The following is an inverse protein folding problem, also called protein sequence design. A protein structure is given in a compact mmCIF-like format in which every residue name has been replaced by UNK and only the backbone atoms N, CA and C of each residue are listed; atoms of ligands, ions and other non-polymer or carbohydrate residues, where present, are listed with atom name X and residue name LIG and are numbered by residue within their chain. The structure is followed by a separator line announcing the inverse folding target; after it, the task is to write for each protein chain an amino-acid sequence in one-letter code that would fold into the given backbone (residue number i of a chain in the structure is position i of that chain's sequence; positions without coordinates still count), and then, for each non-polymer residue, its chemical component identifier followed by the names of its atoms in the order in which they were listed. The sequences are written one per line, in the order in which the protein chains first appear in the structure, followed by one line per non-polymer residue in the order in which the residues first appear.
data_IF_289918876231
#
_entry.id   IF_289918876231
#
_cell.length_a   1.000
_cell.length_b   1.000
_cell.length_c   1.000
_cell.angle_alpha   90.00
_cell.angle_beta   90.00
_cell.angle_gamma   90.00
#
_symmetry.space_group_name_H-M   'P 1'
#
loop_
_entity.id
_entity.type
_entity.pdbx_description
1 polymer ?
#
# COMPACT_ATOMS: atom_id res chain seq x y z
N UNK A 1 0.06 -11.13 22.23
CA UNK A 1 1.23 -12.21 21.45
C UNK A 1 0.13 -12.22 20.43
N UNK A 2 0.18 -11.54 18.84
CA UNK A 2 -0.69 -12.07 17.71
C UNK A 2 -0.03 -13.14 17.31
N UNK A 3 -0.01 -14.20 16.64
CA UNK A 3 0.50 -15.47 16.05
C UNK A 3 0.12 -15.08 14.29
N UNK A 4 1.40 -14.68 13.49
CA UNK A 4 0.73 -14.57 12.10
C UNK A 4 0.54 -15.90 11.45
N UNK A 5 -1.32 -16.33 10.92
CA UNK A 5 -0.85 -17.76 10.47
C UNK A 5 0.34 -17.28 9.24
N UNK A 6 0.66 -18.52 9.29
CA UNK A 6 1.54 -19.05 8.07
C UNK A 6 0.82 -18.97 6.55
N UNK A 7 0.04 -17.80 5.79
CA UNK A 7 -0.43 -18.18 4.36
C UNK A 7 0.52 -18.00 3.36
N UNK A 8 0.76 -19.19 2.65
CA UNK A 8 1.54 -19.11 1.48
C UNK A 8 0.87 -18.27 0.32
N UNK A 9 2.03 -18.23 -0.31
CA UNK A 9 1.84 -17.45 -1.50
C UNK A 9 0.83 -18.02 -2.61
N UNK A 10 0.04 -18.70 -2.69
CA UNK A 10 -1.10 -19.46 -3.07
C UNK A 10 -2.08 -19.63 -2.76
N UNK A 11 -2.59 -18.81 -1.56
CA UNK A 11 -3.68 -19.11 -1.09
C UNK A 11 -4.78 -19.04 -2.16
N UNK A 12 -5.49 -19.91 -2.68
CA UNK A 12 -7.11 -19.43 -3.48
C UNK A 12 -7.72 -19.23 -2.51
N UNK A 13 -8.14 -17.38 -3.42
CA UNK A 13 -8.58 -16.47 -2.72
C UNK A 13 -10.01 -16.77 -2.41
N UNK A 14 -10.24 -17.22 -0.62
CA UNK A 14 -11.54 -17.63 0.05
C UNK A 14 -12.70 -16.88 -0.51
N UNK A 15 -14.05 -17.12 -0.92
CA UNK A 15 -15.07 -16.33 -1.38
C UNK A 15 -15.44 -15.37 -0.09
N UNK A 16 -15.46 -15.80 1.05
CA UNK A 16 -15.39 -15.49 2.25
C UNK A 16 -14.36 -13.84 2.86
N UNK A 17 -13.29 -14.28 2.29
CA UNK A 17 -12.77 -12.63 2.22
C UNK A 17 -13.35 -11.62 1.21
N UNK A 18 -13.67 -12.17 -0.18
CA UNK A 18 -14.20 -10.96 -0.99
C UNK A 18 -15.40 -10.61 -0.09
N UNK A 19 -16.33 -11.51 0.60
CA UNK A 19 -17.41 -11.20 1.07
C UNK A 19 -17.22 -10.26 2.38
N UNK A 20 -15.96 -9.82 3.15
CA UNK A 20 -15.34 -9.25 4.16
C UNK A 20 -15.13 -7.94 3.60
N UNK A 21 -14.27 -7.86 2.60
CA UNK A 21 -13.90 -6.56 2.27
C UNK A 21 -14.97 -6.04 1.18
N UNK A 22 -16.37 -6.94 0.53
CA UNK A 22 -17.45 -5.97 -0.37
C UNK A 22 -18.35 -5.53 0.94
N UNK A 23 -18.88 -6.10 1.94
CA UNK A 23 -19.33 -4.72 2.99
C UNK A 23 -18.74 -4.28 3.84
N UNK A 24 -18.03 -4.15 4.01
CA UNK A 24 -16.46 -2.79 3.97
C UNK A 24 -16.75 -1.60 2.56
N UNK A 25 -17.03 -2.35 1.35
CA UNK A 25 -17.15 -1.56 0.40
C UNK A 25 -18.00 -0.70 0.22
N UNK A 26 -19.49 -1.37 -0.06
CA UNK A 26 -20.82 -1.01 0.01
C UNK A 26 -20.73 0.27 1.11
N UNK A 27 -20.48 0.21 2.31
CA UNK A 27 -20.97 0.89 3.47
C UNK A 27 -19.95 2.09 3.15
N UNK A 28 -18.74 1.89 2.65
CA UNK A 28 -17.72 3.24 2.33
C UNK A 28 -18.49 4.18 1.36
N UNK A 29 -19.20 3.14 0.15
CA UNK A 29 -19.32 3.91 -0.94
C UNK A 29 -20.50 4.45 -0.45
N UNK A 30 -21.75 4.19 0.28
CA UNK A 30 -22.96 4.76 1.17
C UNK A 30 -22.67 6.01 1.64
N UNK A 31 -21.49 5.90 2.20
CA UNK A 31 -21.22 7.18 3.24
C UNK A 31 -20.84 8.22 1.90
N UNK A 32 -19.87 8.32 1.13
CA UNK A 32 -19.22 8.99 -0.04
C UNK A 32 -20.72 9.10 -0.50
N UNK A 33 -21.84 8.70 -0.87
CA UNK A 33 -22.79 9.32 -1.57
C UNK A 33 -23.55 10.41 -0.65
N UNK A 34 -23.75 10.30 0.76
CA UNK A 34 -23.95 11.11 1.52
C UNK A 34 -23.47 12.52 1.51
N UNK A 35 -21.87 12.75 0.65
CA UNK A 35 -21.03 13.60 0.44
C UNK A 35 -21.43 14.63 -1.27
N UNK A 36 -21.63 15.75 -1.56
CA UNK A 36 -22.04 16.17 -2.66
C UNK A 36 -21.18 15.74 -3.47
N UNK A 37 -19.79 16.45 -3.39
CA UNK A 37 -18.44 16.22 -3.54
C UNK A 37 -18.20 14.80 -3.90
N UNK A 38 -18.52 13.73 -3.09
CA UNK A 38 -17.84 12.88 -3.07
C UNK A 38 -19.42 11.43 -3.59
N UNK A 39 -20.21 12.08 -3.95
CA UNK A 39 -21.56 10.68 -4.70
C UNK A 39 -21.06 10.39 -5.85
N UNK A 40 -20.54 10.80 -6.68
CA UNK A 40 -20.06 10.19 -7.91
C UNK A 40 -18.98 8.93 -7.60
N UNK A 41 -17.95 9.12 -6.62
CA UNK A 41 -16.85 7.80 -6.17
C UNK A 41 -17.21 7.50 -5.51
N UNK A 42 -18.73 7.57 -4.70
CA UNK A 42 -19.39 6.67 -3.72
C UNK A 42 -20.03 5.47 -4.49
N UNK A 43 -20.67 6.03 -5.44
CA UNK A 43 -21.38 5.11 -6.29
C UNK A 43 -20.64 3.34 -6.89
N UNK A 44 -19.38 4.51 -7.74
CA UNK A 44 -18.74 3.66 -8.54
C UNK A 44 -17.42 2.72 -7.19
N UNK A 45 -17.82 3.14 -5.96
CA UNK A 45 -17.14 2.28 -4.71
C UNK A 45 -18.02 1.50 -3.92
N UNK A 46 -19.22 1.85 -4.36
CA UNK A 46 -20.48 0.85 -3.75
C UNK A 46 -20.49 -0.68 -5.34
N UNK A 47 -20.82 -0.22 -6.20
CA UNK A 47 -20.79 -1.38 -6.72
C UNK A 47 -18.92 -1.89 -7.41
N UNK A 48 -18.04 -1.81 -6.61
CA UNK A 48 -17.18 -2.61 -6.93
C UNK A 48 -16.88 -4.11 -6.42
N UNK A 49 -16.28 -4.83 -7.46
CA UNK A 49 -16.03 -6.15 -7.21
C UNK A 49 -17.86 -6.88 -7.02
N UNK A 50 -18.49 -6.16 -7.64
CA UNK A 50 -20.08 -7.27 -7.47
C UNK A 50 -19.47 -7.94 -8.57
N UNK A 51 -18.99 -8.27 -9.66
CA UNK A 51 -18.86 -9.59 -10.23
C UNK A 51 -17.05 -9.53 -10.66
N UNK A 52 -17.35 -11.03 -9.79
CA UNK A 52 -15.73 -11.58 -10.38
C UNK A 52 -15.91 -12.54 -11.13
N UNK A 53 -14.89 -12.74 -11.99
CA UNK A 53 -14.78 -13.66 -12.69
C UNK A 53 -13.65 -15.09 -12.38
N UNK A 54 -13.76 -16.05 -12.27
CA UNK A 54 -13.09 -17.00 -11.69
C UNK A 54 -13.12 -18.50 -12.94
N UNK A 55 -12.00 -18.68 -12.92
CA UNK A 55 -11.45 -19.70 -13.80
C UNK A 55 -11.84 -20.92 -12.96
N UNK A 56 -11.82 -22.10 -13.69
CA UNK A 56 -12.24 -23.50 -13.23
C UNK A 56 -11.43 -24.19 -11.78
N UNK A 57 -10.21 -23.92 -11.68
CA UNK A 57 -9.09 -24.11 -10.65
C UNK A 57 -9.87 -22.97 -9.29
N UNK A 58 -10.77 -21.77 -9.44
CA UNK A 58 -11.27 -21.12 -8.65
C UNK A 58 -10.30 -19.69 -8.75
N UNK A 59 -9.44 -19.30 -9.36
CA UNK A 59 -8.88 -18.22 -9.53
C UNK A 59 -9.08 -17.07 -10.25
N UNK A 60 -9.13 -16.16 -9.29
CA UNK A 60 -9.34 -14.62 -10.04
C UNK A 60 -9.22 -14.25 -11.27
N UNK A 61 -9.98 -14.66 -12.38
CA UNK A 61 -9.34 -13.77 -13.58
C UNK A 61 -9.38 -12.54 -14.21
N UNK A 62 -10.83 -11.73 -13.56
CA UNK A 62 -11.05 -10.53 -13.56
C UNK A 62 -12.27 -10.12 -13.05
N UNK A 63 -12.38 -8.84 -12.89
CA UNK A 63 -13.56 -7.99 -12.38
C UNK A 63 -14.28 -6.86 -12.05
N UNK A 64 -14.82 -6.70 -11.42
CA UNK A 64 -15.24 -4.79 -11.74
C UNK A 64 -14.97 -3.80 -10.72
N UNK A 65 -13.48 -4.11 -10.77
CA UNK A 65 -13.04 -3.07 -9.58
C UNK A 65 -13.12 -1.39 -10.07
N UNK A 66 -13.53 -0.66 -8.86
CA UNK A 66 -13.40 1.03 -9.56
C UNK A 66 -12.35 1.48 -9.34
N UNK A 67 -10.96 1.25 -8.90
CA UNK A 67 -9.71 1.28 -8.79
C UNK A 67 -9.81 2.81 -8.07
N UNK A 68 -10.95 3.31 -7.12
CA UNK A 68 -10.90 4.06 -6.19
C UNK A 68 -9.94 3.98 -5.07
N UNK A 69 -9.43 4.91 -4.82
CA UNK A 69 -7.75 5.50 -3.84
C UNK A 69 -8.25 4.73 -2.19
N UNK A 70 -9.53 5.04 -1.63
CA UNK A 70 -10.15 4.66 -0.27
C UNK A 70 -11.86 3.90 -0.64
N UNK A 71 -11.61 3.15 -1.84
CA UNK A 71 -12.10 1.80 -1.92
C UNK A 71 -11.23 0.36 -1.38
N UNK A 72 -12.08 -0.37 -0.25
CA UNK A 72 -11.15 -1.32 0.49
C UNK A 72 -11.40 -2.56 -0.29
N UNK A 73 -12.28 -2.88 -1.45
CA UNK A 73 -11.68 -3.82 -1.72
C UNK A 73 -10.36 -3.54 -3.20
N UNK A 74 -10.52 -2.21 -3.82
CA UNK A 74 -9.32 -1.97 -4.17
C UNK A 74 -8.06 -1.71 -3.61
N UNK A 75 -8.05 -1.17 -2.08
CA UNK A 75 -6.75 -0.96 -1.17
C UNK A 75 -6.40 -2.57 -0.83
N UNK A 76 -7.35 -3.51 -1.10
CA UNK A 76 -6.65 -4.96 -0.48
C UNK A 76 -5.91 -5.50 -1.82
N UNK A 77 -6.61 -5.33 -3.02
CA UNK A 77 -5.82 -6.10 -4.28
C UNK A 77 -4.74 -5.19 -4.20
N UNK A 78 -4.95 -3.77 -4.58
CA UNK A 78 -3.57 -3.27 -4.68
C UNK A 78 -2.50 -3.98 -3.27
N UNK A 79 -2.38 -4.39 -2.18
CA UNK A 79 -1.95 -4.53 -0.96
C UNK A 79 -1.19 -5.77 -1.38
N UNK A 80 -2.23 -6.82 -2.18
CA UNK A 80 -1.86 -8.13 -2.68
C UNK A 80 -0.37 -8.14 -3.24
N UNK A 81 -1.10 -7.30 -4.75
CA UNK A 81 -0.56 -7.65 -5.67
C UNK A 81 0.94 -6.83 -5.02
N UNK A 82 1.08 -5.80 -4.72
CA UNK A 82 2.71 -4.62 -3.90
C UNK A 82 3.30 -5.68 -3.32
N UNK A 83 2.56 -6.27 -2.74
CA UNK A 83 2.83 -7.53 -1.49
C UNK A 83 4.34 -8.39 -1.85
N UNK A 84 3.75 -8.93 -3.34
CA UNK A 84 4.23 -9.96 -4.17
C UNK A 84 5.11 -9.46 -4.97
N UNK A 85 4.98 -8.40 -5.45
CA UNK A 85 6.30 -7.36 -6.05
C UNK A 85 7.42 -7.03 -5.24
N UNK A 86 7.03 -6.66 -3.85
CA UNK A 86 7.89 -6.39 -3.00
C UNK A 86 8.59 -7.18 -2.37
N UNK A 87 8.11 -8.42 -2.30
CA UNK A 87 8.96 -10.05 -2.28
C UNK A 87 9.81 -10.30 -3.33
N UNK A 88 9.21 -10.14 -4.43
CA UNK A 88 10.15 -10.25 -6.02
C UNK A 88 11.31 -9.95 -5.66
N UNK A 89 11.06 -8.53 -5.22
CA UNK A 89 11.99 -7.74 -5.21
C UNK A 89 13.01 -7.58 -4.49
N UNK A 90 12.56 -7.69 -3.18
CA UNK A 90 13.67 -8.24 -2.10
C UNK A 90 14.48 -9.54 -2.12
N UNK A 91 13.81 -10.71 -2.79
CA UNK A 91 14.61 -12.16 -2.77
C UNK A 91 15.64 -11.89 -3.98
N UNK A 92 15.42 -11.11 -4.91
CA UNK A 92 16.48 -10.37 -6.22
C UNK A 92 17.17 -9.71 -5.30
N UNK A 93 16.83 -8.85 -4.50
CA UNK A 93 18.43 -7.85 -4.21
C UNK A 93 18.85 -8.71 -2.80
N UNK A 94 18.71 -9.75 -2.47
CA UNK A 94 19.31 -10.10 -1.45
C UNK A 94 20.09 -11.11 -2.01
N UNK A 95 19.67 -11.98 -3.03
CA UNK A 95 20.80 -12.80 -4.28
C UNK A 95 21.40 -11.72 -4.60
N UNK A 96 21.69 -10.29 -4.56
CA UNK A 96 22.55 -9.83 -5.09
C UNK A 96 23.29 -8.84 -3.71
N UNK A 97 23.12 -9.27 -3.11
CA UNK A 97 24.34 -9.05 -1.53
C UNK A 97 23.79 -7.73 -0.89
N UNK A 98 22.43 -7.41 -0.72
CA UNK A 98 21.69 -6.27 -0.25
C UNK A 98 21.60 -7.51 1.25
N UNK A 99 21.08 -6.67 2.42
CA UNK A 99 20.25 -6.47 3.09
C UNK A 99 18.85 -5.14 3.27
N UNK A 100 18.15 -5.42 5.02
CA UNK A 100 17.21 -4.57 4.45
C UNK A 100 16.85 -3.99 5.82
N UNK A 101 16.52 -2.92 6.03
CA UNK A 101 16.10 -1.85 7.39
C UNK A 101 15.21 -1.71 6.92
N UNK A 102 13.89 -2.10 7.74
CA UNK A 102 13.01 -1.33 7.95
C UNK A 102 12.65 0.35 8.82
N UNK A 103 12.93 1.15 8.23
CA UNK A 103 12.98 2.65 8.62
C UNK A 103 11.38 3.00 8.28
N UNK A 104 11.26 3.65 9.62
CA UNK A 104 9.83 4.90 9.52
C UNK A 104 10.30 6.11 9.42
N UNK A 105 9.94 6.85 8.70
CA UNK A 105 9.95 8.21 9.16
C UNK A 105 9.20 9.34 9.64
N UNK A 106 8.50 9.72 10.63
CA UNK A 106 7.40 10.27 11.35
C UNK A 106 7.26 11.65 11.17
N UNK A 107 6.25 12.91 11.40
CA UNK A 107 5.93 14.10 11.78
C UNK A 107 5.19 14.21 12.95
N UNK A 108 4.63 15.09 13.53
CA UNK A 108 4.02 15.39 14.24
C UNK A 108 2.48 15.23 13.67
N UNK A 109 1.57 14.85 14.32
CA UNK A 109 0.19 14.82 13.78
C UNK A 109 -0.46 16.03 13.56
N UNK A 110 -1.01 15.97 12.54
CA UNK A 110 -1.55 17.76 11.67
C UNK A 110 -3.20 17.62 11.64
N UNK A 111 -3.66 18.74 11.63
CA UNK A 111 -5.25 18.61 11.71
C UNK A 111 -5.43 18.39 10.21
N UNK A 112 -7.17 17.99 9.73
CA UNK A 112 -7.08 17.48 8.09
C UNK A 112 -6.70 18.63 7.38
N UNK A 113 -6.71 19.92 7.35
CA UNK A 113 -7.15 21.07 6.59
C UNK A 113 -4.91 21.04 6.21
N UNK A 114 -4.12 20.84 7.36
CA UNK A 114 -2.98 20.81 6.73
C UNK A 114 -2.27 19.23 6.68
N UNK A 115 -3.11 18.56 6.24
CA UNK A 115 -2.88 17.14 6.34
C UNK A 115 -2.13 17.09 4.75
N UNK A 116 -2.73 17.68 3.65
CA UNK A 116 -2.03 17.98 1.87
C UNK A 116 -0.71 18.33 1.76
N UNK A 117 -0.22 19.87 2.79
CA UNK A 117 0.84 20.16 2.51
C UNK A 117 1.91 19.60 4.15
N UNK A 118 1.46 18.89 4.62
CA UNK A 118 1.75 18.30 5.43
C UNK A 118 2.74 16.74 4.57
N UNK A 119 1.67 16.48 3.55
CA UNK A 119 2.45 15.51 3.05
C UNK A 119 3.42 15.65 2.11
N UNK A 120 2.88 16.84 1.63
CA UNK A 120 4.11 18.10 0.71
C UNK A 120 5.77 17.79 0.86
N UNK A 121 5.89 18.45 3.06
CA UNK A 121 6.88 18.79 3.24
C UNK A 121 7.17 17.25 3.69
N UNK A 122 6.94 16.34 3.57
CA UNK A 122 7.06 14.73 3.93
C UNK A 122 8.19 14.45 3.33
N UNK A 123 7.06 14.32 1.93
CA UNK A 123 8.09 13.72 0.59
C UNK A 123 9.20 14.79 0.64
N UNK A 124 9.31 16.27 -0.15
CA UNK A 124 10.46 17.15 0.30
C UNK A 124 11.51 16.71 1.00
N UNK A 125 11.18 16.83 2.83
CA UNK A 125 12.61 16.46 3.40
C UNK A 125 12.69 15.06 3.27
N UNK A 126 12.19 13.90 2.72
CA UNK A 126 12.61 12.43 2.92
C UNK A 126 13.48 12.50 1.52
N UNK A 127 13.13 13.47 0.36
CA UNK A 127 14.10 13.27 -0.45
C UNK A 127 15.63 14.21 -0.12
N UNK A 128 15.16 15.31 0.83
CA UNK A 128 16.38 15.48 0.80
C UNK A 128 17.43 14.24 2.27
N UNK A 129 16.84 14.07 3.09
CA UNK A 129 17.05 13.02 3.59
C UNK A 129 17.89 11.71 3.13
N UNK A 130 17.21 11.00 1.57
CA UNK A 130 17.91 9.83 1.21
C UNK A 130 19.06 10.67 -0.04
N UNK A 131 18.94 12.18 -0.16
CA UNK A 131 20.03 12.83 -0.98
C UNK A 131 20.75 13.13 0.01
N UNK A 132 21.21 12.92 1.34
CA UNK A 132 22.42 13.50 2.54
C UNK A 132 23.52 12.43 2.00
N UNK A 133 24.57 13.02 1.82
CA UNK A 133 25.78 12.32 1.38
C UNK A 133 25.88 11.33 2.76
N UNK A 134 25.88 11.37 4.03
CA UNK A 134 25.68 10.73 5.15
C UNK A 134 24.84 9.05 4.82
N UNK A 135 23.77 9.93 4.33
CA UNK A 135 22.49 8.47 4.26
C UNK A 135 23.10 7.72 2.65
N UNK A 136 23.14 8.33 1.74
CA UNK A 136 23.65 7.76 0.46
C UNK A 136 25.00 7.22 0.69
N UNK A 137 25.78 7.36 1.32
CA UNK A 137 27.19 6.36 1.80
C UNK A 137 26.69 5.30 2.15
N UNK A 138 25.49 4.25 2.77
CA UNK A 138 25.11 3.51 3.08
C UNK A 138 23.70 3.27 3.16
N UNK A 139 23.23 3.51 2.40
CA UNK A 139 21.92 3.38 1.90
C UNK A 139 21.62 3.26 0.29
N UNK A 140 21.59 2.05 -0.56
CA UNK A 140 21.76 1.84 -1.48
C UNK A 140 20.54 2.04 -2.56
N UNK A 141 19.40 1.57 -2.07
CA UNK A 141 18.66 1.87 -2.28
C UNK A 141 16.96 2.22 -1.65
N UNK A 142 16.40 3.06 -1.57
CA UNK A 142 14.87 2.79 -0.91
C UNK A 142 13.68 2.52 -1.29
N UNK A 143 13.10 1.50 -0.87
CA UNK A 143 11.61 1.87 -1.36
C UNK A 143 10.59 2.57 -0.31
N UNK A 144 10.21 3.88 -0.21
CA UNK A 144 9.39 4.31 0.45
C UNK A 144 7.69 4.66 0.48
N UNK A 145 6.95 4.30 1.63
CA UNK A 145 5.39 4.10 1.05
C UNK A 145 4.78 5.07 2.09
N UNK A 146 3.95 6.01 1.67
CA UNK A 146 3.21 7.04 2.63
C UNK A 146 2.03 5.73 3.22
N UNK A 147 1.83 5.92 4.45
CA UNK A 147 0.82 5.87 5.11
C UNK A 147 -0.04 7.11 6.31
N UNK A 148 -1.17 7.20 6.47
CA UNK A 148 -1.94 8.06 6.92
C UNK A 148 -2.42 7.60 7.96
N UNK A 149 -2.39 7.56 9.58
CA UNK A 149 -3.02 7.23 10.49
C UNK A 149 -4.27 8.30 11.05
N UNK A 150 -5.00 7.68 11.77
CA UNK A 150 -6.24 8.81 12.49
C UNK A 150 -5.88 8.26 13.79
N UNK A 151 -5.76 9.61 14.75
CA UNK A 151 -5.80 9.60 16.16
C UNK A 151 -7.28 9.88 16.57
N UNK A 152 -8.02 8.95 16.95
CA UNK A 152 -9.65 9.01 17.54
C UNK A 152 -9.64 10.13 18.44
N UNK A 153 -8.36 9.96 18.97
CA UNK A 153 -8.57 10.73 20.68
C UNK A 153 -8.44 12.28 20.51
N UNK A 154 -7.07 12.36 19.64
CA UNK A 154 -6.61 13.89 18.83
C UNK A 154 -7.59 14.35 17.74
N UNK A 155 -8.20 13.46 17.43
CA UNK A 155 -8.69 14.32 16.58
C UNK A 155 -8.48 14.41 15.27
N UNK A 156 -7.32 14.23 14.88
CA UNK A 156 -5.74 14.73 13.65
C UNK A 156 -5.19 12.88 13.39
N UNK A 157 -4.57 13.55 12.12
CA UNK A 157 -3.99 12.81 11.38
C UNK A 157 -2.46 12.71 11.58
N UNK A 158 -1.66 11.66 11.23
CA UNK A 158 -0.52 11.09 11.17
C UNK A 158 0.51 10.43 10.17
N UNK A 159 0.62 11.67 9.00
CA UNK A 159 1.00 10.52 7.65
C UNK A 159 2.40 10.66 8.42
N UNK A 160 3.25 9.19 7.77
CA UNK A 160 4.53 9.13 7.89
C UNK A 160 4.57 7.93 6.74
N UNK A 161 6.16 8.23 6.68
CA UNK A 161 6.78 7.16 5.82
C UNK A 161 7.73 5.82 6.24
N UNK A 162 7.09 4.70 5.98
CA UNK A 162 7.54 3.22 5.52
C UNK A 162 8.19 2.90 4.91
N UNK A 163 9.39 3.01 5.00
CA UNK A 163 10.67 2.86 3.98
C UNK A 163 11.41 1.11 4.31
N UNK A 164 11.69 0.21 3.23
CA UNK A 164 12.16 -0.61 3.27
C UNK A 164 13.93 0.14 2.51
N UNK A 165 14.69 0.10 3.24
CA UNK A 165 15.71 0.31 2.85
C UNK A 165 17.34 -0.61 2.52
N UNK A 166 17.63 -0.76 1.07
CA UNK A 166 18.72 -1.36 1.01
C UNK A 166 20.16 -1.19 1.49
N UNK A 167 21.07 -2.11 2.05
CA UNK A 167 22.32 -1.90 2.31
C UNK A 167 22.91 -2.84 2.28
N UNK A 168 24.04 -3.04 2.33
CA UNK A 168 25.44 -4.06 1.67
C UNK A 168 25.51 -4.60 3.15
N UNK A 169 25.40 -6.15 2.94
CA UNK A 169 25.80 -7.19 4.34
C UNK A 169 26.90 -6.36 5.15
N UNK A 170 28.14 -5.61 4.95
CA UNK A 170 28.68 -5.29 5.77
C UNK A 170 28.31 -4.08 6.54
N UNK A 171 27.44 -3.64 6.42
CA UNK A 171 26.89 -2.19 7.01
C UNK A 171 26.48 -2.06 8.31
N UNK A 172 26.13 -3.44 9.20
CA UNK A 172 25.49 -3.75 10.45
C UNK A 172 26.61 -3.70 11.50
N UNK A 173 28.12 -3.71 10.74
CA UNK A 173 29.35 -4.24 11.23
C UNK A 173 30.25 -2.79 10.69
N UNK A 174 29.63 -2.06 10.48
CA UNK A 174 30.74 -1.14 9.99
C UNK A 174 30.94 0.25 10.65
N UNK A 175 31.74 0.79 10.25
CA UNK A 175 32.14 2.25 10.95
C UNK A 175 30.86 3.22 10.26
N UNK A 176 30.25 3.09 9.63
CA UNK A 176 29.20 3.88 8.95
C UNK A 176 28.00 3.60 8.98
N UNK A 177 27.84 2.30 10.49
CA UNK A 177 26.54 1.74 10.91
C UNK A 177 25.73 3.24 11.59
N UNK A 178 24.53 3.29 10.86
CA UNK A 178 24.05 4.64 11.48
C UNK A 178 23.13 4.23 12.54
N UNK A 179 23.31 4.82 14.14
CA UNK A 179 22.10 4.99 15.19
C UNK A 179 21.51 5.62 14.94
N UNK A 180 20.34 5.18 15.82
CA UNK A 180 18.92 5.62 15.40
C UNK A 180 18.84 7.36 15.88
N UNK A 181 19.80 7.54 16.92
CA UNK A 181 19.47 9.14 17.08
C UNK A 181 20.44 9.80 16.27
N UNK A 182 21.36 9.81 15.31
CA UNK A 182 21.67 10.62 14.08
C UNK A 182 20.76 10.27 13.01
N UNK A 183 20.20 9.39 12.41
CA UNK A 183 19.05 9.21 11.67
C UNK A 183 17.86 10.15 11.96
N UNK A 184 17.59 10.39 13.26
CA UNK A 184 16.48 11.13 13.76
C UNK A 184 16.95 12.52 13.56
N UNK A 185 18.43 12.91 13.81
CA UNK A 185 18.98 14.21 14.01
C UNK A 185 18.85 14.57 12.20
N UNK A 186 19.54 14.11 11.61
CA UNK A 186 19.47 14.09 10.10
C UNK A 186 17.97 14.17 9.29
N UNK A 187 17.28 13.43 9.85
CA UNK A 187 15.80 13.78 9.65
C UNK A 187 15.42 15.03 10.05
N UNK A 188 15.10 15.67 11.48
CA UNK A 188 15.21 16.19 11.92
C UNK A 188 15.68 17.73 11.27
N UNK A 189 16.67 17.37 11.17
CA UNK A 189 17.69 18.72 9.75
C UNK A 189 16.71 18.83 8.89
N UNK A 190 16.89 17.83 7.80
CA UNK A 190 16.26 17.54 6.71
C UNK A 190 14.30 18.21 6.36
N UNK A 191 13.79 17.50 7.66
CA UNK A 191 12.58 18.22 7.71
C UNK A 191 12.02 18.88 7.97
N UNK A 192 13.65 20.13 8.54
CA UNK A 192 13.68 21.33 9.57
C UNK A 192 12.20 21.20 10.27
N UNK A 193 12.51 20.24 10.93
CA UNK A 193 11.63 20.63 12.26
C UNK A 193 12.16 21.36 13.74
N UNK A 194 11.85 21.91 13.94
CA UNK A 194 11.75 22.53 15.60
C UNK A 194 12.05 21.62 16.67
N UNK A 195 11.45 20.30 16.52
CA UNK A 195 11.65 19.63 17.53
C UNK A 195 12.07 17.90 16.96
N UNK A 196 13.04 17.00 17.90
CA UNK A 196 13.24 15.99 18.14
C UNK A 196 12.11 14.68 17.33
N UNK A 197 12.15 14.43 15.66
CA UNK A 197 10.98 13.44 15.28
C UNK A 197 10.82 12.57 15.61
N UNK A 198 10.09 11.46 16.16
CA UNK A 198 10.30 9.84 16.15
C UNK A 198 10.62 9.13 14.86
N UNK A 199 11.77 8.07 14.85
CA UNK A 199 12.15 7.80 13.82
C UNK A 199 11.95 6.00 14.58
N UNK A 200 11.88 4.98 13.66
CA UNK A 200 12.16 3.99 14.36
C UNK A 200 13.23 3.17 12.89
N UNK A 201 14.23 1.88 13.41
CA UNK A 201 14.96 1.51 12.14
C UNK A 201 15.44 0.16 12.81
N UNK A 202 14.60 -0.79 12.28
CA UNK A 202 15.08 -2.08 12.31
C UNK A 202 15.72 -2.81 11.13
N UNK A 203 16.72 -3.90 11.54
CA UNK A 203 17.11 -4.70 10.26
C UNK A 203 15.81 -5.72 10.18
N UNK A 204 15.79 -5.68 8.80
CA UNK A 204 14.47 -6.56 8.07
C UNK A 204 15.08 -8.22 8.30
N UNK A 205 14.07 -9.30 9.03
CA UNK A 205 13.99 -10.32 8.44
C UNK A 205 12.70 -10.42 7.46
N UNK A 206 12.51 -11.94 6.81
CA UNK A 206 11.62 -12.09 5.59
C UNK A 206 10.26 -11.38 6.28
N UNK A 207 10.38 -12.00 7.62
CA UNK A 207 8.61 -11.25 8.34
C UNK A 207 8.64 -9.99 8.40
N UNK A 208 9.79 -9.01 8.48
CA UNK A 208 10.05 -7.73 8.69
C UNK A 208 9.60 -7.04 7.08
N UNK A 209 10.25 -7.68 5.99
CA UNK A 209 9.97 -7.35 4.71
C UNK A 209 8.09 -7.44 4.44
N UNK A 210 7.86 -8.82 4.73
CA UNK A 210 6.03 -8.67 5.00
C UNK A 210 5.38 -7.81 5.67
N UNK A 211 6.26 -6.73 6.30
CA UNK A 211 5.75 -6.20 7.05
C UNK A 211 5.31 -4.59 6.43
N UNK A 212 6.50 -4.08 6.25
CA UNK A 212 6.79 -3.04 5.11
C UNK A 212 5.99 -3.20 3.84
N UNK A 213 5.87 -4.81 3.51
CA UNK A 213 4.87 -4.75 2.53
C UNK A 213 3.04 -4.53 2.89
N UNK A 214 2.59 -4.84 3.63
CA UNK A 214 1.08 -4.57 4.12
C UNK A 214 1.21 -3.36 4.43
N UNK A 215 1.83 -2.17 5.43
CA UNK A 215 1.41 -0.84 5.07
C UNK A 215 1.60 -0.36 3.97
N UNK A 216 2.25 -0.99 2.13
CA UNK A 216 2.22 -0.18 1.72
C UNK A 216 0.44 0.07 1.01
N UNK A 217 -0.38 -0.49 1.36
CA UNK A 217 -1.91 0.06 1.21
C UNK A 217 -2.76 -0.27 2.71
N UNK A 218 -2.88 -0.72 3.70
CA UNK A 218 -3.36 -0.82 4.47
C UNK A 218 -4.53 0.09 4.52
N UNK A 219 -5.74 -1.08 5.03
CA UNK A 219 -7.42 -0.30 4.63
C UNK A 219 -7.37 0.04 6.03
N UNK A 220 -7.99 1.58 5.32
CA UNK A 220 -8.11 2.54 6.56
C UNK A 220 -9.45 2.31 7.72
N UNK A 221 -8.84 1.40 8.68
CA UNK A 221 -9.72 0.97 9.71
C UNK A 221 -9.90 1.90 10.58
N UNK A 222 -10.89 2.41 10.32
CA UNK A 222 -11.96 3.80 10.92
C UNK A 222 -12.81 2.77 11.71
N UNK A 223 -12.72 2.38 12.91
CA UNK A 223 -13.88 2.19 13.75
C UNK A 223 -14.56 3.46 14.77
N UNK A 224 -15.00 4.08 13.31
CA UNK A 224 -15.91 5.89 13.82
C UNK A 224 -17.40 5.40 13.51
N UNK A 225 -17.82 6.76 13.70
CA UNK A 225 -19.35 6.92 14.08
C UNK A 225 -18.85 7.43 12.33
N UNK A 226 -20.42 7.33 11.56
CA UNK A 226 -20.98 7.83 9.88
C UNK A 226 -19.57 9.32 9.87
N UNK A 227 -20.79 10.27 10.82
CA UNK A 227 -20.62 11.33 10.50
C UNK A 227 -18.64 11.70 10.19
N UNK A 228 -17.67 11.41 11.42
CA UNK A 228 -16.57 11.22 11.57
C UNK A 228 -16.09 10.49 10.69
N UNK A 229 -16.19 9.26 10.25
CA UNK A 229 -16.03 8.71 9.42
C UNK A 229 -15.30 9.46 8.02
N UNK A 230 -16.78 10.09 7.35
CA UNK A 230 -17.39 10.38 6.21
C UNK A 230 -16.33 11.77 6.16
N UNK A 231 -16.25 13.11 7.28
CA UNK A 231 -15.20 13.29 7.53
C UNK A 231 -13.69 13.41 7.61
N UNK A 232 -13.29 12.53 7.54
CA UNK A 232 -11.88 12.09 7.37
C UNK A 232 -11.53 11.35 6.48
N UNK A 233 -12.89 10.30 5.89
CA UNK A 233 -12.65 10.11 4.62
C UNK A 233 -12.77 10.92 3.78
N UNK A 234 -13.46 12.43 3.42
CA UNK A 234 -12.83 13.34 3.16
C UNK A 234 -11.77 13.99 2.78
N UNK A 235 -11.56 14.73 3.81
CA UNK A 235 -9.45 14.94 4.10
C UNK A 235 -8.54 13.88 3.51
N UNK A 236 -8.70 12.42 3.90
CA UNK A 236 -7.78 12.03 3.01
C UNK A 236 -7.60 12.07 1.33
N UNK A 237 -9.24 11.72 1.33
CA UNK A 237 -9.45 11.90 -0.74
C UNK A 237 -8.55 12.79 -1.20
N UNK A 238 -9.08 14.24 -0.60
CA UNK A 238 -8.21 15.29 -1.25
C UNK A 238 -6.83 15.17 -0.61
N UNK A 239 -6.29 15.02 0.69
CA UNK A 239 -5.04 15.19 1.02
C UNK A 239 -3.99 14.11 0.16
N UNK A 240 -5.01 12.90 -0.65
CA UNK A 240 -4.10 11.71 -1.05
C UNK A 240 -3.99 12.06 -2.91
N UNK A 241 -5.39 12.59 -2.93
CA UNK A 241 -5.45 12.87 -4.57
C UNK A 241 -3.80 13.19 -5.53
N UNK A 242 -3.81 12.80 -6.88
CA UNK A 242 -3.02 12.63 -7.44
C UNK A 242 -1.09 12.86 -6.89
N UNK A 243 -1.11 11.77 -5.78
CA UNK A 243 -0.06 11.47 -4.91
C UNK A 243 0.00 9.90 -5.25
N UNK A 244 1.73 9.84 -6.02
CA UNK A 244 2.20 8.57 -5.75
C UNK A 244 2.69 8.12 -4.11
N UNK A 245 1.69 6.96 -3.73
CA UNK A 245 2.42 6.45 -2.35
C UNK A 245 3.26 5.79 -2.23
N UNK A 246 3.66 5.04 -3.30
CA UNK A 246 4.81 4.21 -3.57
C UNK A 246 6.03 4.98 -4.38
N UNK A 247 7.25 5.05 -4.34
CA UNK A 247 8.40 5.84 -4.24
C UNK A 247 9.37 4.96 -4.30
N UNK A 248 10.68 4.67 -5.44
CA UNK A 248 11.36 3.41 -5.26
C UNK A 248 12.63 4.65 -5.87
N UNK A 249 13.86 4.38 -5.22
CA UNK A 249 15.32 5.20 -5.33
C UNK A 249 16.29 4.11 -5.16
N UNK A 250 17.45 4.42 -5.74
CA UNK A 250 18.94 3.64 -5.91
C UNK A 250 18.75 2.42 -6.40
N UNK A 251 19.09 1.27 -6.04
CA UNK A 251 19.32 0.04 -6.39
C UNK A 251 17.84 -0.32 -6.89
N UNK A 252 17.03 -0.11 -5.64
CA UNK A 252 15.48 -0.77 -5.19
C UNK A 252 14.91 -0.40 -6.93
N UNK A 253 14.85 0.92 -7.34
CA UNK A 253 14.33 1.55 -8.54
C UNK A 253 15.55 1.16 -9.08
N UNK A 254 16.52 0.70 -9.96
CA UNK A 254 16.87 -0.15 -10.66
C UNK A 254 16.24 -1.62 -10.77
N UNK A 255 16.21 -2.34 -10.11
CA UNK A 255 16.15 -3.49 -9.54
C UNK A 255 14.80 -3.78 -10.36
N UNK A 256 13.71 -2.69 -9.79
CA UNK A 256 12.45 -2.67 -10.12
C UNK A 256 12.30 -2.70 -11.86
N UNK A 257 12.76 -1.64 -12.48
CA UNK A 257 13.04 -1.72 -13.42
C UNK A 257 13.67 -3.03 -14.69
N UNK A 258 14.39 -3.31 -13.70
CA UNK A 258 14.98 -4.38 -14.25
C UNK A 258 13.57 -5.72 -14.52
N UNK A 259 13.37 -5.97 -13.49
CA UNK A 259 12.32 -7.26 -12.88
C UNK A 259 10.48 -6.64 -13.65
N UNK A 260 10.15 -5.37 -14.29
CA UNK A 260 9.54 -4.94 -14.96
C UNK A 260 8.35 -4.66 -13.56
N UNK A 261 8.69 -4.52 -12.80
CA UNK A 261 7.96 -3.91 -11.43
C UNK A 261 7.13 -2.36 -11.84
N UNK A 262 5.82 -2.55 -11.33
CA UNK A 262 4.98 -1.20 -11.90
C UNK A 262 4.57 -1.11 -10.29
N UNK A 263 4.48 -0.55 -9.53
CA UNK A 263 3.90 -0.20 -8.37
C UNK A 263 3.02 0.51 -8.40
N UNK A 264 2.38 1.59 -9.53
CA UNK A 264 1.53 2.30 -9.69
C UNK A 264 0.75 1.53 -10.80
N UNK A 265 0.75 0.61 -11.08
CA UNK A 265 -0.21 -0.40 -12.66
C UNK A 265 -1.07 -1.00 -11.18
N UNK A 266 -2.48 -0.67 -12.29
CA UNK A 266 -3.58 -1.48 -11.63
C UNK A 266 -4.05 -2.51 -12.45
N UNK A 267 -2.97 -3.19 -13.06
CA UNK A 267 -3.49 -4.16 -14.26
C UNK A 267 -3.38 -5.26 -13.22
N UNK A 268 -4.07 -6.46 -13.09
CA UNK A 268 -3.99 -7.92 -12.69
C UNK A 268 -2.64 -8.08 -13.13
N UNK A 269 -1.58 -8.85 -12.59
CA UNK A 269 -0.44 -9.00 -13.18
C UNK A 269 -0.71 -10.14 -14.23
N UNK A 270 0.42 -10.34 -15.38
CA UNK A 270 0.06 -11.91 -16.16
C UNK A 270 0.41 -12.50 -15.42
N UNK A 271 0.86 -12.87 -14.04
CA UNK A 271 0.96 -14.21 -13.29
C UNK A 271 -0.50 -14.20 -12.48
N UNK A 272 -1.34 -13.46 -12.57
CA UNK A 272 -2.72 -13.67 -12.57
C UNK A 272 -3.86 -13.78 -13.35
N UNK A 273 -3.42 -13.42 -15.12
CA UNK A 273 -4.08 -13.86 -16.01
C UNK A 273 -3.06 -14.72 -16.96
N UNK A 274 -3.87 -16.21 -16.53
CA UNK A 274 -3.20 -16.95 -17.38
C UNK A 274 -4.62 -17.36 -18.12
N UNK A 275 -4.73 -16.19 -19.52
CA UNK A 275 -5.76 -16.48 -20.98
C UNK A 275 -4.95 -17.41 -21.40
N UNK A 276 -5.10 -18.92 -21.20
CA UNK A 276 -5.00 -20.33 -21.96
C UNK A 276 -6.53 -20.28 -22.72
N UNK A 277 -6.27 -19.89 -24.25
CA UNK A 277 -7.34 -19.56 -25.10
C UNK A 277 -8.55 -20.06 -24.94
N UNK A 278 -8.75 -21.45 -23.94
CA UNK A 278 -9.90 -22.23 -23.58
C UNK A 278 -10.02 -22.80 -22.33
N UNK A 279 -10.57 -21.68 -21.47
CA UNK A 279 -11.10 -21.96 -20.03
C UNK A 279 -12.23 -21.59 -20.07
N UNK A 280 -13.57 -22.73 -19.42
CA UNK A 280 -14.82 -22.39 -19.13
C UNK A 280 -14.57 -21.12 -17.84
N UNK A 281 -15.26 -19.95 -18.08
CA UNK A 281 -14.97 -18.97 -17.10
C UNK A 281 -16.31 -18.94 -16.15
N UNK A 282 -16.29 -18.73 -14.89
CA UNK A 282 -17.39 -18.32 -13.88
C UNK A 282 -17.60 -17.01 -13.48
N UNK A 283 -18.33 -16.26 -13.30
CA UNK A 283 -19.28 -15.15 -12.82
C UNK A 283 -19.55 -15.45 -11.41
N UNK A 284 -19.22 -14.86 -10.65
CA UNK A 284 -19.81 -14.97 -9.36
C UNK A 284 -20.72 -13.24 -8.87
N UNK A 285 -21.84 -13.36 -8.94
CA UNK A 285 -22.46 -11.98 -8.68
C UNK A 285 -23.08 -11.98 -7.01
N UNK A 286 -21.92 -10.69 -6.74
CA UNK A 286 -22.39 -10.47 -4.99
C UNK A 286 -23.28 -10.21 -4.40
N UNK A 287 -23.93 -9.45 -5.93
CA UNK A 287 -25.75 -9.05 -5.26
C UNK A 287 -26.43 -10.29 -5.49
N UNK A 288 -26.40 -11.12 -5.94
CA UNK A 288 -27.63 -11.95 -6.01
C UNK A 288 -26.88 -13.46 -5.77
N UNK A 289 -25.91 -13.61 -5.19
CA UNK A 289 -24.81 -14.59 -3.91
C UNK A 289 -24.75 -16.24 -4.91
N UNK A 290 -24.64 -15.96 -5.87
CA UNK A 290 -24.55 -17.33 -7.21
C UNK A 290 -23.70 -17.05 -8.25
N UNK A 291 -23.29 -18.59 -8.75
CA UNK A 291 -22.52 -18.09 -10.17
C UNK A 291 -23.58 -17.91 -11.07
N UNK A 292 -23.25 -17.16 -12.28
CA UNK A 292 -23.30 -17.36 -13.58
C UNK A 292 -22.72 -17.82 -14.71
N UNK A 293 -23.26 -18.93 -15.26
CA UNK A 293 -22.25 -18.98 -16.53
C UNK A 293 -21.62 -17.90 -17.25
N UNK A 294 -20.92 -17.31 -17.99
CA UNK A 294 -20.51 -16.75 -18.69
C UNK A 294 -20.67 -17.61 -20.25
N UNK A 295 -22.01 -16.93 -20.83
CA UNK A 295 -22.18 -17.40 -22.05
C UNK A 295 -20.97 -16.57 -22.71
N UNK A 296 -20.50 -17.37 -23.69
CA UNK A 296 -19.23 -16.96 -24.64
C UNK A 296 -20.39 -15.95 -26.07
N UNK A 297 -20.65 -15.06 -26.18
CA UNK A 297 -20.79 -14.00 -26.98
C UNK A 297 -19.96 -13.59 -27.93
N UNK A 298 -19.83 -15.22 -28.65
CA UNK A 298 -19.18 -14.39 -30.07
C UNK A 298 -19.85 -13.25 -30.52
N UNK A 299 -19.83 -12.17 -30.27
CA UNK A 299 -19.93 -11.20 -31.29
C UNK A 299 -18.65 -11.06 -32.47
N UNK A 300 -19.34 -11.31 -34.07
CA UNK A 300 -18.48 -11.31 -34.93
C UNK A 300 -18.12 -9.73 -35.27
#
# INVERSE_FOLDING_TARGET
MYTPDKKNSDEILDLKDFEKYKKMTVYTGELFQKDDYLKERGELIEHCGDFLTFDENKKLCSANFCRQRLCPNCQRRKSLKTYGQIKRLSEYLVSEGYEFIHLVLTVRNVDGEQLPDTITDLYTASSRFFSDEEIKRVFKGVLRCLEVSYSKRDCNFHPHLHCLVAVKKSYFKSRYYLKILTIRELWQKHLKADYMPQCWARKCNEKAIAEVAKYAVKPLDLNLCDSLRLAVLKQLFFALHGRRLIQTYGVIRVSAKKLKIDFDSDELSDSEISVSEQKNTYVYNFKLRKYEPRSLKNSK
#
